data_IF_020134427575
#
_entry.id   IF_020134427575
#
_cell.length_a   1.000
_cell.length_b   1.000
_cell.length_c   1.000
_cell.angle_alpha   90.00
_cell.angle_beta   90.00
_cell.angle_gamma   90.00
#
_symmetry.space_group_name_H-M   'P 1'
#
loop_
_entity.id
_entity.type
_entity.pdbx_description
1 polymer ?
#
# COMPACT_ATOMS: atom_id res chain seq x y z
N UNK A 1 -53.75 -58.76 -9.45
CA UNK A 1 -54.93 -58.05 -9.99
C UNK A 1 -55.52 -57.46 -9.75
N UNK A 2 -56.55 -56.50 -10.29
CA UNK A 2 -57.49 -55.52 -9.22
C UNK A 2 -56.69 -54.27 -8.37
N UNK A 3 -57.09 -52.92 -9.20
CA UNK A 3 -56.68 -51.37 -8.68
C UNK A 3 -57.98 -51.29 -8.16
N UNK A 4 -58.14 -49.96 -7.56
CA UNK A 4 -59.57 -49.15 -7.76
C UNK A 4 -59.41 -48.98 -6.06
N UNK A 5 -60.11 -48.21 -5.12
CA UNK A 5 -60.05 -46.66 -5.33
C UNK A 5 -59.85 -45.96 -4.59
N UNK A 6 -59.76 -44.22 -4.54
CA UNK A 6 -59.41 -43.15 -3.92
C UNK A 6 -61.25 -43.30 -3.85
N UNK A 7 -61.80 -42.24 -2.76
CA UNK A 7 -61.89 -40.89 -2.48
C UNK A 7 -62.20 -40.02 -1.81
N UNK A 8 -61.71 -39.26 -1.68
CA UNK A 8 -62.60 -37.85 -0.44
C UNK A 8 -62.10 -37.84 0.80
N UNK A 9 -62.17 -36.32 0.64
CA UNK A 9 -61.39 -35.30 1.85
C UNK A 9 -62.51 -34.67 2.86
N UNK A 10 -62.79 -34.35 4.01
CA UNK A 10 -63.61 -33.37 4.82
C UNK A 10 -62.93 -32.91 5.73
N UNK A 11 -63.24 -31.54 6.35
CA UNK A 11 -62.11 -30.66 6.76
C UNK A 11 -61.60 -30.21 7.97
N UNK A 12 -60.96 -29.02 8.08
CA UNK A 12 -60.07 -28.98 9.36
C UNK A 12 -60.48 -28.19 10.49
N UNK A 13 -59.58 -28.97 11.86
CA UNK A 13 -59.68 -28.66 13.24
C UNK A 13 -58.44 -27.71 13.34
N UNK A 14 -58.82 -26.61 13.83
CA UNK A 14 -57.50 -26.18 14.76
C UNK A 14 -57.18 -26.35 15.51
N UNK A 15 -56.02 -26.55 16.49
CA UNK A 15 -55.51 -26.72 17.43
C UNK A 15 -55.49 -25.76 18.19
N UNK A 16 -55.82 -25.90 19.59
CA UNK A 16 -55.91 -25.09 20.81
C UNK A 16 -54.75 -24.92 21.33
N UNK A 17 -54.62 -23.59 22.02
CA UNK A 17 -53.41 -23.26 22.81
C UNK A 17 -52.92 -23.76 23.22
N UNK A 18 -51.36 -24.11 24.34
CA UNK A 18 -50.74 -24.76 25.14
C UNK A 18 -50.60 -23.29 25.45
N UNK A 19 -50.70 -23.54 27.20
CA UNK A 19 -50.09 -22.49 27.88
C UNK A 19 -48.55 -22.78 28.41
N UNK A 20 -47.48 -21.79 28.00
CA UNK A 20 -45.96 -22.13 28.57
C UNK A 20 -45.80 -20.94 29.97
N UNK A 21 -45.49 -21.78 30.79
CA UNK A 21 -45.15 -21.15 32.06
C UNK A 21 -44.12 -19.89 31.67
N UNK A 22 -44.20 -18.69 32.68
CA UNK A 22 -43.13 -17.84 32.59
C UNK A 22 -41.54 -17.73 33.05
N UNK A 23 -40.78 -17.71 32.02
CA UNK A 23 -39.21 -17.88 32.69
C UNK A 23 -38.47 -16.39 32.07
N UNK A 24 -38.16 -15.79 33.47
CA UNK A 24 -37.09 -14.83 33.91
C UNK A 24 -36.44 -13.97 32.78
N UNK A 25 -36.13 -13.56 32.44
CA UNK A 25 -35.66 -12.48 31.43
C UNK A 25 -33.98 -12.65 32.00
N UNK A 26 -33.14 -13.73 31.73
CA UNK A 26 -31.19 -13.87 32.01
C UNK A 26 -30.92 -12.16 31.71
N UNK A 27 -30.34 -11.70 32.10
CA UNK A 27 -29.06 -10.61 32.09
C UNK A 27 -27.99 -10.69 30.86
N UNK A 28 -28.47 -9.82 30.06
CA UNK A 28 -27.74 -9.67 28.55
C UNK A 28 -26.53 -9.00 29.17
N UNK A 29 -25.29 -9.73 28.78
CA UNK A 29 -23.74 -9.60 29.20
C UNK A 29 -23.34 -8.60 27.78
N UNK A 30 -23.08 -7.49 28.51
CA UNK A 30 -23.00 -6.55 26.92
C UNK A 30 -21.57 -6.80 26.95
N UNK A 31 -21.59 -6.86 25.39
CA UNK A 31 -19.70 -6.96 25.54
C UNK A 31 -18.96 -5.83 25.27
N UNK A 32 -18.09 -5.62 25.55
CA UNK A 32 -17.55 -4.26 25.79
C UNK A 32 -17.58 -3.39 23.93
N UNK A 33 -17.54 -2.08 24.01
CA UNK A 33 -17.37 -1.38 23.13
C UNK A 33 -16.18 -1.65 22.49
N UNK A 34 -16.27 -2.21 20.73
CA UNK A 34 -14.84 -1.72 19.93
C UNK A 34 -14.33 -0.95 20.57
N UNK A 35 -12.88 -0.76 20.87
CA UNK A 35 -11.85 -0.03 21.32
C UNK A 35 -11.92 1.46 19.59
N UNK A 36 -11.78 2.12 20.37
CA UNK A 36 -12.18 3.40 19.37
C UNK A 36 -10.90 3.38 18.66
N UNK A 37 -11.30 3.40 17.21
CA UNK A 37 -10.27 3.87 15.91
C UNK A 37 -9.55 4.75 15.89
N UNK A 38 -8.32 5.24 15.79
CA UNK A 38 -7.84 6.26 16.10
C UNK A 38 -7.94 7.71 15.15
N UNK A 39 -8.69 8.22 15.58
CA UNK A 39 -8.84 9.63 14.52
C UNK A 39 -7.85 9.65 13.46
N UNK A 40 -8.64 10.09 11.68
CA UNK A 40 -7.46 10.14 10.84
C UNK A 40 -7.21 11.52 11.42
N UNK A 41 -5.67 12.09 11.04
CA UNK A 41 -4.56 12.93 11.49
C UNK A 41 -4.09 13.59 10.35
N UNK A 42 -4.69 12.55 8.59
CA UNK A 42 -3.81 12.71 7.84
C UNK A 42 -4.05 14.47 7.22
N UNK A 43 -2.85 14.84 6.70
CA UNK A 43 -3.16 16.34 6.14
C UNK A 43 -3.76 16.01 4.74
N UNK A 44 -4.45 17.21 4.11
CA UNK A 44 -4.19 17.13 2.86
C UNK A 44 -3.45 17.74 1.98
N UNK A 45 -2.98 16.94 0.80
CA UNK A 45 -1.71 17.55 -0.23
C UNK A 45 -1.51 19.48 -0.13
N UNK A 46 -0.15 19.64 0.40
CA UNK A 46 -0.05 20.94 0.04
C UNK A 46 -0.91 21.69 -1.29
N UNK A 47 -1.38 22.44 -1.15
CA UNK A 47 -1.54 23.57 -2.49
C UNK A 47 -0.42 24.17 -2.58
N UNK A 48 -0.35 24.25 -4.25
CA UNK A 48 0.77 24.54 -4.86
C UNK A 48 0.28 26.05 -4.67
N UNK A 49 0.38 27.00 -4.04
CA UNK A 49 0.17 28.61 -3.66
C UNK A 49 0.77 28.91 -2.02
N UNK A 50 2.31 29.43 -2.79
CA UNK A 50 3.51 30.22 -1.81
C UNK A 50 4.65 29.29 -1.15
N UNK A 51 5.65 28.81 -1.50
CA UNK A 51 6.45 28.38 -0.45
C UNK A 51 7.77 28.95 -1.21
N UNK A 52 7.92 30.26 -1.26
CA UNK A 52 9.33 31.04 -1.37
C UNK A 52 9.07 32.06 -0.18
N UNK A 53 10.18 31.83 0.62
CA UNK A 53 10.62 32.06 2.24
C UNK A 53 9.99 31.54 3.10
N UNK A 54 11.28 30.12 3.52
CA UNK A 54 11.15 30.24 4.69
C UNK A 54 13.07 29.21 4.84
N UNK A 55 13.65 29.08 4.29
CA UNK A 55 15.11 28.58 3.87
C UNK A 55 15.84 29.02 5.26
N UNK A 56 16.03 28.68 6.78
CA UNK A 56 16.89 29.01 7.40
C UNK A 56 16.07 28.75 8.91
N UNK A 57 16.76 27.64 9.79
CA UNK A 57 17.15 27.27 11.07
C UNK A 57 17.28 25.92 11.25
N UNK A 58 18.71 25.61 11.81
CA UNK A 58 18.82 23.80 12.82
C UNK A 58 18.74 23.01 12.40
N UNK A 59 19.79 22.45 11.82
CA UNK A 59 20.21 20.98 12.25
C UNK A 59 21.53 21.30 12.99
N UNK A 60 21.43 21.15 14.34
CA UNK A 60 22.30 20.23 15.10
C UNK A 60 22.21 19.14 15.93
N UNK A 61 22.85 18.04 16.01
CA UNK A 61 22.89 16.60 16.78
C UNK A 61 21.47 16.15 16.59
N UNK A 62 21.79 14.74 16.67
CA UNK A 62 22.02 13.50 17.32
C UNK A 62 22.74 12.37 16.71
N UNK A 63 23.71 12.06 17.56
CA UNK A 63 24.34 11.01 17.12
C UNK A 63 23.83 9.44 18.13
N UNK A 64 23.56 8.45 17.75
CA UNK A 64 23.65 7.26 18.67
C UNK A 64 23.05 7.10 19.86
N UNK A 65 21.86 5.81 19.69
CA UNK A 65 22.30 4.50 20.04
C UNK A 65 22.16 3.31 18.80
N UNK A 66 23.01 2.41 18.50
CA UNK A 66 23.09 1.20 18.40
C UNK A 66 24.05 0.42 19.37
N UNK A 67 23.16 -0.76 20.11
CA UNK A 67 23.75 -1.18 21.06
C UNK A 67 22.85 -2.38 21.43
N UNK A 68 22.89 -3.64 21.40
CA UNK A 68 22.66 -4.84 21.87
C UNK A 68 21.30 -5.43 21.24
N UNK A 69 21.84 -6.53 20.54
CA UNK A 69 21.37 -7.69 20.34
C UNK A 69 22.24 -8.32 19.40
N UNK A 70 23.40 -9.03 19.84
CA UNK A 70 24.38 -9.36 19.01
C UNK A 70 24.22 -11.10 20.42
N UNK A 71 23.37 -11.97 20.01
CA UNK A 71 23.59 -13.01 21.29
C UNK A 71 22.55 -14.26 20.44
N UNK A 72 23.22 -14.81 19.45
CA UNK A 72 23.09 -16.25 18.97
C UNK A 72 24.07 -16.57 18.36
N UNK A 73 25.40 -17.77 18.57
CA UNK A 73 26.24 -18.00 17.79
C UNK A 73 25.99 -19.12 17.19
N UNK A 74 26.92 -19.24 16.07
CA UNK A 74 26.85 -21.37 15.30
C UNK A 74 25.86 -21.29 14.03
N UNK A 75 26.40 -20.64 12.89
CA UNK A 75 27.12 -21.16 11.78
C UNK A 75 27.62 -19.95 10.73
N UNK A 76 28.35 -19.76 10.17
CA UNK A 76 28.85 -19.15 9.05
C UNK A 76 29.25 -19.89 7.84
N UNK A 77 29.00 -19.21 6.27
CA UNK A 77 29.83 -19.57 5.17
C UNK A 77 30.52 -18.41 5.04
N UNK A 78 31.85 -18.90 4.47
CA UNK A 78 32.80 -17.98 4.49
C UNK A 78 32.76 -16.89 3.20
N UNK A 79 32.18 -15.83 3.35
CA UNK A 79 32.18 -14.75 2.41
C UNK A 79 33.30 -13.92 2.55
N UNK A 80 34.60 -14.30 1.69
CA UNK A 80 36.32 -13.99 1.15
C UNK A 80 35.61 -12.55 0.73
N UNK A 81 35.52 -11.88 1.99
CA UNK A 81 35.48 -10.13 1.25
C UNK A 81 37.16 -9.63 0.41
N UNK A 82 37.32 -9.67 -0.81
CA UNK A 82 38.56 -8.93 -1.67
C UNK A 82 38.73 -7.60 -1.17
N UNK A 83 39.42 -7.30 -0.59
CA UNK A 83 39.96 -6.23 -0.06
C UNK A 83 40.21 -5.02 -0.90
N UNK A 84 39.88 -3.92 -1.57
CA UNK A 84 40.49 -2.59 -2.27
C UNK A 84 40.36 -1.81 -1.31
N UNK A 85 41.85 -1.41 -1.10
CA UNK A 85 42.72 0.04 -0.92
C UNK A 85 41.52 1.02 -1.33
N UNK A 86 41.51 2.12 -0.09
CA UNK A 86 40.85 3.47 -0.87
C UNK A 86 42.11 4.28 -1.48
N UNK A 87 41.74 4.87 -2.54
CA UNK A 87 42.54 5.66 -3.05
C UNK A 87 41.64 7.11 -2.18
N UNK A 88 42.64 7.81 -1.53
CA UNK A 88 42.54 9.05 -1.59
C UNK A 88 42.05 10.61 -2.82
N UNK A 89 40.79 11.43 -2.77
CA UNK A 89 40.39 12.19 -3.60
C UNK A 89 39.79 12.62 -3.16
N UNK A 90 39.19 14.07 -2.34
CA UNK A 90 38.12 14.71 -1.95
C UNK A 90 37.12 14.83 -1.35
N UNK A 91 36.54 15.88 -0.93
CA UNK A 91 35.14 16.36 -0.02
C UNK A 91 34.10 15.85 -0.84
N UNK A 92 33.62 14.45 -1.02
CA UNK A 92 32.61 14.61 -1.91
C UNK A 92 31.45 14.42 -1.03
N UNK A 93 31.27 15.89 -1.53
CA UNK A 93 29.23 16.44 -1.04
C UNK A 93 28.73 14.89 -1.13
N UNK A 94 27.82 14.29 -0.03
CA UNK A 94 27.80 13.02 -0.64
C UNK A 94 26.32 13.70 -1.47
N UNK A 95 26.56 12.42 -2.59
CA UNK A 95 25.34 12.71 -3.70
C UNK A 95 24.58 11.66 -3.50
N UNK A 96 23.36 12.67 -2.42
CA UNK A 96 22.36 12.11 -1.87
C UNK A 96 21.58 11.53 -3.25
N UNK A 97 21.40 10.36 -3.91
CA UNK A 97 21.23 10.31 -5.40
C UNK A 97 19.99 11.06 -5.84
N UNK A 98 19.94 12.05 -6.17
CA UNK A 98 19.05 12.83 -5.86
C UNK A 98 18.42 13.38 -7.33
N UNK A 99 17.96 13.10 -8.52
CA UNK A 99 17.65 13.49 -9.92
C UNK A 99 17.63 14.80 -9.94
N UNK A 100 18.41 16.33 -10.48
CA UNK A 100 18.19 17.42 -10.30
C UNK A 100 17.04 17.30 -11.30
N UNK A 101 16.05 18.16 -10.59
CA UNK A 101 14.94 19.17 -10.64
C UNK A 101 13.56 17.76 -10.76
N UNK A 102 13.87 16.45 -10.22
CA UNK A 102 12.97 15.79 -9.51
C UNK A 102 11.92 16.13 -7.95
N UNK A 103 10.94 15.88 -7.51
CA UNK A 103 10.31 16.15 -6.63
C UNK A 103 10.35 15.22 -5.85
N UNK A 104 10.32 15.20 -4.43
CA UNK A 104 10.48 13.99 -3.32
C UNK A 104 9.23 13.48 -2.75
N UNK A 105 8.49 12.74 -3.08
CA UNK A 105 7.47 11.90 -2.67
C UNK A 105 7.84 10.81 -2.09
N UNK A 106 6.82 9.93 -1.44
CA UNK A 106 6.61 9.00 -0.64
C UNK A 106 5.51 7.73 -1.05
N UNK A 107 6.24 6.92 -1.47
CA UNK A 107 5.64 5.75 -1.95
C UNK A 107 5.23 4.66 -0.99
N UNK A 108 3.74 4.09 -0.70
CA UNK A 108 3.65 2.94 0.35
C UNK A 108 3.39 1.90 -0.70
N UNK A 109 4.01 0.88 -0.77
CA UNK A 109 3.42 -0.76 -1.09
C UNK A 109 2.63 -1.77 0.12
N UNK A 110 1.43 -2.06 -0.33
CA UNK A 110 0.52 -2.35 1.13
C UNK A 110 -0.45 -3.79 0.37
N UNK A 111 -0.43 -4.61 1.24
CA UNK A 111 -1.90 -5.31 0.99
C UNK A 111 -1.67 -6.68 1.93
N UNK A 112 -2.36 -7.65 1.75
CA UNK A 112 -2.25 -8.84 2.54
C UNK A 112 -1.62 -9.35 1.73
N UNK A 113 -1.27 -10.94 2.02
CA UNK A 113 0.09 -11.61 1.71
C UNK A 113 -0.65 -12.40 0.19
N UNK A 114 -1.73 -12.80 0.42
CA UNK A 114 -2.93 -13.96 -1.28
C UNK A 114 -3.44 -12.05 -1.73
N UNK A 115 -3.93 -11.43 -0.98
CA UNK A 115 -4.34 -10.16 -1.80
C UNK A 115 -3.44 -9.50 -2.85
N UNK A 116 -4.08 -9.05 -3.78
CA UNK A 116 -3.54 -7.34 -4.69
C UNK A 116 -2.84 -6.62 -3.89
N UNK A 117 -1.42 -6.25 -4.53
CA UNK A 117 -0.70 -4.94 -4.14
C UNK A 117 -1.31 -3.86 -4.44
N UNK A 118 -1.28 -2.95 -3.59
CA UNK A 118 -1.82 -1.93 -3.29
C UNK A 118 -0.60 -0.42 -3.06
N UNK A 119 -0.47 0.04 -4.27
CA UNK A 119 0.63 1.50 -4.51
C UNK A 119 -0.06 2.74 -3.97
N UNK A 120 0.01 3.14 -2.74
CA UNK A 120 0.37 4.31 -2.35
C UNK A 120 0.95 5.66 -2.82
N UNK A 121 0.91 6.62 -3.23
CA UNK A 121 2.30 8.04 -3.38
C UNK A 121 1.00 8.96 -2.56
N UNK A 122 2.16 8.95 -1.78
CA UNK A 122 1.87 10.48 -1.22
C UNK A 122 3.02 11.53 -1.12
N UNK A 123 2.61 12.66 -0.79
CA UNK A 123 2.99 14.08 -1.18
C UNK A 123 4.64 14.06 0.27
N UNK A 124 4.04 13.98 1.08
CA UNK A 124 4.71 13.56 2.59
C UNK A 124 3.88 12.16 3.46
N UNK A 125 4.89 11.34 4.14
CA UNK A 125 4.32 10.50 4.82
C UNK A 125 2.49 10.66 5.64
N UNK A 126 2.49 11.94 6.02
CA UNK A 126 1.33 12.15 6.93
C UNK A 126 0.38 12.65 5.44
N UNK A 127 0.56 13.51 4.99
CA UNK A 127 -0.72 13.56 3.77
C UNK A 127 -1.87 12.69 2.92
N UNK A 128 -2.61 12.75 3.04
CA UNK A 128 -3.45 11.86 2.31
C UNK A 128 -2.83 11.76 0.97
N UNK A 129 -3.13 10.35 0.37
CA UNK A 129 -2.31 9.73 -0.80
C UNK A 129 -2.52 10.23 -2.37
N UNK A 130 -2.29 11.12 -3.16
CA UNK A 130 -2.36 11.63 -3.77
C UNK A 130 -3.04 10.39 -5.26
N UNK A 131 -2.45 9.09 -5.56
CA UNK A 131 -2.80 8.50 -5.71
C UNK A 131 -2.66 6.66 -5.36
N UNK A 132 -3.25 6.17 -5.40
CA UNK A 132 -3.79 4.56 -5.36
C UNK A 132 -4.04 3.61 -6.28
N UNK A 133 -3.17 2.68 -6.50
CA UNK A 133 -3.18 2.02 -8.12
C UNK A 133 -3.26 0.20 -7.06
N UNK A 134 -4.27 -0.45 -7.34
CA UNK A 134 -4.39 -1.98 -6.92
C UNK A 134 -3.66 -3.13 -8.31
N UNK A 135 -2.52 -3.27 -8.08
CA UNK A 135 -2.00 -4.11 -9.32
C UNK A 135 -2.50 -5.48 -9.13
N UNK A 136 -2.72 -6.00 -10.51
CA UNK A 136 -2.62 -7.62 -10.81
C UNK A 136 -1.52 -8.71 -10.86
N UNK A 137 -1.06 -8.33 -9.29
CA UNK A 137 -0.05 -9.01 -8.38
C UNK A 137 -0.45 -9.23 -7.22
N UNK A 138 -0.14 -10.39 -6.55
CA UNK A 138 -0.14 -10.41 -5.26
C UNK A 138 0.52 -10.15 -4.10
N UNK A 139 0.24 -9.42 -3.06
CA UNK A 139 2.19 -8.49 -2.30
C UNK A 139 2.40 -9.80 -2.28
N UNK A 140 2.25 -10.31 -1.93
CA UNK A 140 3.44 -11.88 -1.52
C UNK A 140 4.31 -12.43 -2.64
N UNK A 141 4.10 -12.09 -3.84
CA UNK A 141 4.82 -12.44 -5.16
C UNK A 141 5.59 -11.05 -5.22
N UNK A 142 4.63 -10.16 -5.05
CA UNK A 142 5.59 -8.66 -5.72
C UNK A 142 6.54 -8.49 -4.66
N UNK A 143 6.67 -8.86 -3.24
CA UNK A 143 8.24 -8.38 -2.57
C UNK A 143 8.71 -9.39 -2.47
N UNK A 144 8.50 -10.70 -3.03
CA UNK A 144 9.38 -11.45 -3.48
C UNK A 144 10.43 -11.11 -4.98
N UNK A 145 9.68 -10.39 -5.87
CA UNK A 145 10.24 -9.92 -7.23
C UNK A 145 11.38 -8.53 -6.59
N UNK A 146 10.64 -8.20 -5.51
CA UNK A 146 11.66 -6.64 -4.91
C UNK A 146 12.81 -7.01 -4.15
N UNK A 147 13.26 -8.92 -3.70
CA UNK A 147 14.31 -9.44 -2.85
C UNK A 147 15.25 -9.10 -4.40
N UNK A 148 14.92 -9.50 -5.15
CA UNK A 148 15.65 -9.85 -6.14
C UNK A 148 16.08 -8.70 -6.97
N UNK A 149 17.53 -8.27 -7.15
CA UNK A 149 18.42 -7.15 -7.87
C UNK A 149 17.65 -5.71 -7.92
N UNK A 150 17.12 -6.14 -8.91
CA UNK A 150 15.87 -4.74 -9.07
C UNK A 150 14.50 -4.63 -9.82
N UNK A 151 13.70 -3.97 -9.13
CA UNK A 151 12.52 -4.11 -9.56
C UNK A 151 12.08 -2.96 -10.76
N UNK A 152 11.42 -3.13 -11.97
CA UNK A 152 10.47 -2.23 -12.82
C UNK A 152 9.29 -2.79 -13.18
N UNK A 153 8.75 -1.53 -12.73
CA UNK A 153 6.91 -1.46 -12.82
C UNK A 153 6.74 -0.86 -14.11
N UNK A 154 6.28 -1.14 -15.17
CA UNK A 154 5.62 0.03 -16.30
C UNK A 154 3.94 -0.12 -16.18
N UNK A 155 2.97 1.09 -16.15
CA UNK A 155 2.04 1.32 -16.20
C UNK A 155 1.91 2.44 -17.47
N UNK A 156 1.14 1.29 -18.20
CA UNK A 156 1.00 2.06 -19.76
C UNK A 156 -0.69 2.26 -20.06
N UNK A 157 -0.73 3.42 -20.86
CA UNK A 157 -2.29 3.81 -20.77
C UNK A 157 -2.16 3.96 -22.38
N UNK A 158 -3.38 3.97 -23.08
CA UNK A 158 -3.83 4.22 -24.45
C UNK A 158 -4.15 6.01 -24.19
N UNK A 159 -3.50 6.87 -25.67
CA UNK A 159 -4.26 7.87 -25.65
C UNK A 159 -5.43 7.71 -26.50
N UNK A 160 -6.50 8.78 -25.91
CA UNK A 160 -7.80 8.28 -26.41
C UNK A 160 -7.95 9.41 -27.27
N UNK A 161 -8.26 9.12 -28.61
CA UNK A 161 -8.33 9.70 -29.91
C UNK A 161 -9.18 11.00 -29.35
N UNK A 162 -8.67 12.47 -30.26
CA UNK A 162 -8.98 13.84 -30.33
C UNK A 162 -10.25 13.10 -31.04
N UNK A 163 -11.75 13.85 -30.25
CA UNK A 163 -13.42 13.91 -30.65
C UNK A 163 -13.95 12.45 -29.67
N UNK A 164 -13.35 11.51 -29.29
CA UNK A 164 -13.95 10.63 -28.93
C UNK A 164 -14.44 10.63 -27.11
N UNK A 165 -14.68 12.03 -26.53
CA UNK A 165 -15.88 12.36 -25.61
C UNK A 165 -15.01 13.92 -24.88
N UNK A 166 -15.78 14.92 -24.22
CA UNK A 166 -15.43 15.99 -23.58
C UNK A 166 -14.55 15.68 -22.79
N UNK A 167 -13.05 16.13 -22.92
CA UNK A 167 -11.38 15.45 -22.18
C UNK A 167 -10.51 15.19 -22.67
N UNK A 168 -10.20 14.50 -24.34
CA UNK A 168 -8.94 14.47 -24.73
C UNK A 168 -7.98 16.21 -24.51
N UNK A 169 -7.16 15.87 -23.57
CA UNK A 169 -6.65 16.93 -23.21
C UNK A 169 -6.26 17.36 -21.48
N UNK A 170 -7.58 16.59 -20.97
CA UNK A 170 -7.83 17.44 -19.14
C UNK A 170 -7.42 16.33 -18.42
N UNK A 171 -7.21 14.89 -18.64
CA UNK A 171 -7.20 13.83 -17.69
C UNK A 171 -5.10 14.19 -17.23
N UNK A 172 -4.98 14.41 -16.10
CA UNK A 172 -4.04 14.17 -15.68
C UNK A 172 -3.21 12.87 -15.92
N UNK A 173 -1.86 12.50 -15.93
CA UNK A 173 -1.65 11.37 -16.61
C UNK A 173 -1.74 10.07 -15.02
N UNK A 174 -1.53 10.91 -14.06
CA UNK A 174 -1.68 9.50 -12.52
C UNK A 174 -3.18 9.64 -12.32
N UNK A 175 -4.40 11.02 -13.20
CA UNK A 175 -5.62 10.76 -12.87
C UNK A 175 -6.22 9.47 -13.53
N UNK A 176 -5.07 8.82 -14.57
CA UNK A 176 -5.91 7.81 -15.78
C UNK A 176 -6.73 6.68 -14.78
N UNK A 177 -7.64 5.89 -15.32
CA UNK A 177 -8.48 5.08 -14.33
C UNK A 177 -7.84 3.72 -14.35
N UNK A 178 -7.09 3.20 -15.29
CA UNK A 178 -6.48 2.01 -15.91
C UNK A 178 -5.96 1.97 -16.28
N UNK A 179 -4.81 1.00 -16.51
CA UNK A 179 -3.58 0.92 -16.78
C UNK A 179 -2.75 -0.34 -17.00
N UNK A 180 -2.63 -1.14 -17.69
CA UNK A 180 -1.48 -2.28 -18.03
C UNK A 180 -0.65 -2.22 -18.05
N UNK A 181 -0.12 -3.17 -16.76
CA UNK A 181 0.66 -3.24 -15.67
C UNK A 181 1.94 -4.25 -16.07
N UNK A 182 2.88 -3.94 -16.36
CA UNK A 182 4.31 -4.88 -16.56
C UNK A 182 5.20 -4.90 -15.58
N UNK A 183 5.98 -5.83 -15.10
CA UNK A 183 7.02 -6.13 -14.28
C UNK A 183 8.33 -6.60 -15.32
N UNK A 184 9.50 -6.15 -15.41
CA UNK A 184 10.52 -6.37 -15.55
C UNK A 184 10.06 -6.53 -17.18
N UNK A 185 9.29 -5.89 -18.03
CA UNK A 185 9.01 -5.97 -18.92
C UNK A 185 7.88 -7.54 -19.43
N UNK A 186 7.48 -7.82 -18.23
CA UNK A 186 6.42 -8.85 -18.29
C UNK A 186 5.01 -8.51 -17.99
N UNK A 187 3.97 -8.60 -18.69
CA UNK A 187 2.78 -8.04 -18.75
C UNK A 187 2.73 -8.78 -17.41
N UNK A 188 1.42 -8.12 -16.70
CA UNK A 188 1.00 -8.90 -15.64
C UNK A 188 -0.31 -8.54 -14.92
N UNK A 189 -1.36 -7.94 -15.95
CA UNK A 189 -2.42 -7.86 -16.08
C UNK A 189 -2.76 -6.27 -15.94
N UNK A 190 -3.53 -5.57 -15.08
CA UNK A 190 -4.17 -4.27 -14.98
C UNK A 190 -3.72 -3.52 -13.59
N UNK A 191 -3.70 -2.43 -13.72
CA UNK A 191 -3.33 -1.69 -12.39
C UNK A 191 -4.45 -0.67 -12.60
N UNK A 192 -5.47 -0.47 -10.99
CA UNK A 192 -6.81 0.24 -11.56
C UNK A 192 -6.45 1.04 -10.12
N UNK A 193 -6.90 2.56 -10.89
CA UNK A 193 -6.54 3.68 -10.09
C UNK A 193 -8.48 3.86 -8.98
N UNK A 194 -7.85 4.14 -7.52
CA UNK A 194 -9.37 3.94 -6.74
C UNK A 194 -9.26 4.54 -5.99
N UNK A 195 -10.07 5.60 -5.42
CA UNK A 195 -10.46 6.32 -4.61
C UNK A 195 -10.07 5.86 -3.20
N UNK A 196 -9.57 6.32 -2.19
CA UNK A 196 -8.85 5.72 -0.61
C UNK A 196 -9.92 5.28 0.11
N UNK A 197 -10.11 4.14 0.74
CA UNK A 197 -11.06 3.49 1.67
C UNK A 197 -10.77 3.68 2.97
N UNK A 198 -11.55 3.70 4.12
CA UNK A 198 -11.51 4.09 5.68
C UNK A 198 -9.98 3.04 5.45
N UNK A 199 -9.90 1.84 5.37
CA UNK A 199 -8.93 1.20 5.59
C UNK A 199 -7.45 2.10 5.11
N UNK A 200 -7.34 2.18 3.91
CA UNK A 200 -6.85 2.42 3.38
C UNK A 200 -6.08 3.62 4.09
N UNK A 201 -6.95 4.82 4.71
CA UNK A 201 -6.49 6.10 5.16
C UNK A 201 -5.94 5.74 6.53
N UNK A 202 -6.43 4.50 7.66
CA UNK A 202 -5.90 3.76 8.29
C UNK A 202 -4.74 3.34 8.64
N UNK A 203 -4.37 2.23 7.21
CA UNK A 203 -2.76 2.03 7.28
C UNK A 203 -2.05 3.48 6.66
N UNK A 204 -2.50 4.38 6.50
CA UNK A 204 -1.78 5.96 5.97
C UNK A 204 -1.30 6.73 7.40
N UNK A 205 -2.91 5.90 8.13
CA UNK A 205 -2.42 6.84 9.66
C UNK A 205 -1.29 6.19 10.49
N UNK A 206 -1.71 4.84 10.45
CA UNK A 206 -0.54 3.60 11.17
C UNK A 206 0.94 4.29 11.04
N UNK A 207 1.12 4.25 9.63
CA UNK A 207 2.19 4.32 9.00
C UNK A 207 3.10 6.31 9.07
N UNK A 208 2.38 6.78 9.44
CA UNK A 208 2.29 8.13 9.64
C UNK A 208 3.64 8.45 10.05
N UNK A 209 4.21 8.45 11.05
CA UNK A 209 5.87 8.63 11.44
C UNK A 209 6.83 7.49 10.86
N UNK A 210 6.30 6.50 10.15
CA UNK A 210 7.62 5.66 9.42
C UNK A 210 7.77 6.45 8.05
N UNK A 211 9.12 7.10 7.50
CA UNK A 211 9.61 7.68 7.18
C UNK A 211 10.00 6.89 5.78
N UNK A 212 10.40 5.36 6.19
CA UNK A 212 11.42 4.04 4.98
C UNK A 212 11.03 3.36 6.18
N UNK A 213 10.76 2.05 5.62
CA UNK A 213 10.84 0.61 6.21
C UNK A 213 9.93 -0.14 5.55
N UNK A 214 10.31 -1.04 5.63
CA UNK A 214 9.09 -2.82 5.93
C UNK A 214 8.91 -3.20 6.75
N UNK A 215 7.88 -3.43 6.81
CA UNK A 215 7.26 -4.23 7.68
C UNK A 215 5.94 -4.94 7.48
N UNK A 216 4.77 -5.47 9.19
CA UNK A 216 4.14 -6.12 8.63
C UNK A 216 2.56 -4.73 9.66
N UNK A 217 2.02 -5.10 9.27
CA UNK A 217 0.76 -4.60 10.36
C UNK A 217 -0.32 -5.75 10.61
N UNK A 218 -0.07 -5.76 11.83
CA UNK A 218 -1.17 -7.08 12.64
C UNK A 218 -2.55 -6.76 12.48
N UNK A 219 -3.40 -7.81 12.37
CA UNK A 219 -5.01 -7.79 11.86
C UNK A 219 -6.07 -6.76 13.10
N UNK A 220 -5.51 -7.05 14.05
CA UNK A 220 -6.17 -6.53 15.47
C UNK A 220 -5.75 -4.89 15.52
N UNK A 221 -4.77 -4.52 14.99
CA UNK A 221 -4.36 -2.95 14.63
C UNK A 221 -5.07 -2.60 13.55
N UNK A 222 -5.73 -3.10 12.74
CA UNK A 222 -6.63 -2.81 11.31
C UNK A 222 -8.14 -2.80 11.99
N UNK A 223 -8.29 -3.16 12.80
CA UNK A 223 -9.78 -3.01 13.56
C UNK A 223 -10.79 -3.99 12.87
N UNK A 224 -9.96 -5.19 12.43
CA UNK A 224 -10.60 -6.10 10.88
C UNK A 224 -11.52 -7.29 12.51
N UNK A 225 -11.97 -7.08 12.69
CA UNK A 225 -12.95 -8.05 13.87
C UNK A 225 -13.65 -9.35 13.17
N UNK A 226 -13.94 -9.48 11.63
CA UNK A 226 -14.54 -9.97 11.00
C UNK A 226 -13.74 -11.26 11.05
N UNK A 227 -14.43 -12.79 10.84
CA UNK A 227 -13.98 -13.53 10.70
C UNK A 227 -12.98 -14.14 9.19
N UNK A 228 -13.43 -13.40 8.14
CA UNK A 228 -12.47 -13.10 6.70
C UNK A 228 -11.91 -12.11 6.94
N UNK A 229 -11.91 -11.07 7.91
CA UNK A 229 -10.24 -10.30 8.04
C UNK A 229 -8.98 -11.40 8.72
N UNK A 230 -9.69 -11.99 9.73
CA UNK A 230 -8.87 -13.18 10.53
C UNK A 230 -8.14 -14.42 9.44
N UNK A 231 -9.22 -14.63 8.28
CA UNK A 231 -8.00 -15.53 7.32
C UNK A 231 -7.54 -14.76 6.36
N UNK A 232 -7.39 -13.83 6.21
CA UNK A 232 -6.51 -12.71 5.59
C UNK A 232 -4.96 -12.59 5.82
N UNK A 233 -5.03 -12.42 7.09
CA UNK A 233 -3.56 -12.57 7.97
C UNK A 233 -2.94 -11.02 8.40
N UNK A 234 -1.53 -11.20 8.31
CA UNK A 234 -1.29 -9.71 8.70
C UNK A 234 -0.68 -8.95 7.70
N UNK A 235 -0.92 -7.57 7.26
CA UNK A 235 -0.99 -6.76 6.13
C UNK A 235 0.82 -6.03 6.26
N UNK A 236 1.40 -6.64 5.18
CA UNK A 236 2.52 -6.44 4.49
C UNK A 236 2.67 -4.61 3.75
N UNK A 237 3.68 -4.07 4.61
CA UNK A 237 4.24 -2.65 3.98
C UNK A 237 5.55 -3.05 3.84
N UNK A 238 6.08 -2.11 2.53
CA UNK A 238 6.72 -1.38 2.39
C UNK A 238 6.88 -0.04 2.12
N UNK A 239 7.60 1.02 2.62
CA UNK A 239 7.55 2.31 2.45
C UNK A 239 8.75 3.02 2.54
N UNK A 240 8.72 4.08 1.31
CA UNK A 240 9.77 4.33 0.55
C UNK A 240 10.16 5.52 -0.10
N UNK A 241 11.22 6.62 0.01
CA UNK A 241 10.91 7.97 -0.27
C UNK A 241 11.43 7.54 -1.93
N UNK A 242 10.98 8.21 -2.81
CA UNK A 242 10.52 8.44 -4.36
C UNK A 242 10.96 9.67 -5.13
N UNK A 243 12.22 9.49 -5.43
CA UNK A 243 12.54 10.70 -6.48
C UNK A 243 11.21 10.62 -7.80
N UNK A 244 10.52 11.81 -7.80
CA UNK A 244 9.30 11.57 -9.01
C UNK A 244 9.86 12.72 -10.24
N UNK A 245 10.18 12.41 -11.25
CA UNK A 245 10.55 12.76 -12.31
C UNK A 245 9.21 13.25 -13.06
N UNK A 246 9.03 13.98 -13.79
CA UNK A 246 7.85 14.50 -14.74
C UNK A 246 8.54 14.76 -16.07
N UNK A 247 8.64 13.56 -16.62
CA UNK A 247 8.85 13.48 -18.43
C UNK A 247 8.62 14.52 -19.26
N UNK A 248 7.22 14.49 -19.28
CA UNK A 248 6.08 14.76 -20.05
C UNK A 248 4.59 14.74 -19.57
N UNK A 249 3.73 15.64 -19.91
CA UNK A 249 2.29 15.47 -19.76
C UNK A 249 1.78 13.95 -20.04
N UNK A 250 2.81 12.94 -20.96
CA UNK A 250 2.29 11.82 -21.07
C UNK A 250 3.49 10.61 -20.38
N UNK A 251 4.08 11.16 -19.40
CA UNK A 251 5.17 10.84 -18.69
C UNK A 251 5.89 10.58 -17.50
N UNK A 252 5.73 9.96 -16.32
CA UNK A 252 6.19 10.04 -15.13
C UNK A 252 6.71 8.95 -14.94
N UNK A 253 7.99 9.31 -13.86
CA UNK A 253 8.89 8.14 -13.09
C UNK A 253 9.31 8.08 -11.62
N UNK A 254 9.14 7.05 -10.84
CA UNK A 254 9.29 7.13 -9.63
C UNK A 254 10.23 6.30 -9.14
N UNK A 255 11.50 6.87 -9.00
CA UNK A 255 12.81 6.20 -8.31
C UNK A 255 13.04 5.59 -7.27
N UNK A 256 13.10 4.63 -6.42
CA UNK A 256 13.16 4.27 -4.89
C UNK A 256 14.36 5.03 -4.71
N UNK A 257 14.60 5.51 -3.46
CA UNK A 257 15.58 6.23 -2.95
C UNK A 257 16.44 5.26 -1.91
N UNK A 258 17.73 4.56 -1.85
CA UNK A 258 17.76 3.59 -1.30
C UNK A 258 18.34 4.38 -0.15
N UNK A 259 18.43 4.49 1.55
CA UNK A 259 19.07 4.72 2.33
C UNK A 259 20.70 4.74 2.58
N UNK A 260 20.92 3.17 1.67
CA UNK A 260 22.50 2.44 1.99
C UNK A 260 23.50 2.92 0.96
N UNK A 261 23.02 3.58 -0.18
CA UNK A 261 23.84 4.83 -0.97
C UNK A 261 24.49 3.53 -2.06
N UNK A 262 23.65 2.76 -2.64
CA UNK A 262 24.18 1.39 -3.41
C UNK A 262 23.74 2.47 -4.79
N UNK A 263 24.35 1.76 -5.79
CA UNK A 263 24.38 2.61 -7.08
C UNK A 263 23.06 2.10 -8.38
N UNK A 264 21.76 2.67 -7.68
CA UNK A 264 20.55 2.28 -8.41
C UNK A 264 19.40 2.09 -7.72
N UNK A 265 18.19 2.56 -8.42
CA UNK A 265 16.92 2.30 -7.46
C UNK A 265 16.29 0.87 -7.52
N UNK A 266 16.31 0.49 -6.18
CA UNK A 266 16.16 -1.04 -6.05
C UNK A 266 14.37 -1.13 -6.84
N UNK A 267 13.94 -0.18 -7.03
CA UNK A 267 12.11 -0.11 -7.47
C UNK A 267 12.57 0.99 -8.11
N UNK A 268 11.94 0.83 -9.64
CA UNK A 268 11.43 2.16 -10.78
C UNK A 268 9.96 2.01 -10.91
N UNK A 269 9.48 2.98 -11.16
CA UNK A 269 7.76 2.76 -11.01
C UNK A 269 7.88 3.80 -12.78
N UNK A 270 6.96 3.27 -13.45
CA UNK A 270 7.06 4.52 -15.06
C UNK A 270 5.37 4.25 -14.86
N UNK A 271 4.55 5.60 -15.48
CA UNK A 271 3.84 5.71 -15.75
C UNK A 271 4.11 6.68 -17.13
N UNK A 272 3.23 5.57 -17.89
CA UNK A 272 3.65 6.24 -19.92
C UNK A 272 1.88 5.95 -20.37
N UNK A 273 1.93 7.02 -20.83
CA UNK A 273 0.47 6.99 -22.30
C UNK A 273 0.95 6.85 -23.27
N UNK A 274 0.43 6.18 -24.12
CA UNK A 274 1.00 5.68 -25.29
C UNK A 274 0.17 6.04 -26.20
#
# INVERSE_FOLDING_TARGET
MIRYATPQSTPPMSPLHAQGTPRTPGAYSELPPPSPRPAITLTPPPSKKKQRRTAARSLRAIRAVRALFRSLPILAPACRFHGIVPRHGGPSRMHDGHVSGASRTTGTLFGYRRARVTLAVQETPGSVPILLLELAMQTGRFMQEMGAEHLRVALECEKKPPGAGAGIGRTRLLDEPLWTAYVNGRKIGYAMRREPTEDDLTVMQLLRTVSVGAGVLPNDVMGCDTAEGQEAGDLAYMRARFDRVVGSRDSESLYMLNPDGNNGPELSIFFIRI
#
